data_IF_897792578359
#
_entry.id   IF_897792578359
#
_cell.length_a   1.000
_cell.length_b   1.000
_cell.length_c   1.000
_cell.angle_alpha   90.00
_cell.angle_beta   90.00
_cell.angle_gamma   90.00
#
_symmetry.space_group_name_H-M   'P 1'
#
loop_
_entity.id
_entity.type
_entity.pdbx_description
1 polymer ?
#
# COMPACT_ATOMS: atom_id res chain seq x y z
N UNK A 1 -52.04 -31.41 57.08
CA UNK A 1 -51.45 -30.61 56.62
C UNK A 1 -49.89 -30.82 56.34
N UNK A 2 -50.06 -31.21 54.67
CA UNK A 2 -49.04 -31.22 54.12
C UNK A 2 -48.25 -32.80 54.20
N UNK A 3 -48.19 -33.88 53.24
CA UNK A 3 -48.27 -33.57 51.44
C UNK A 3 -46.68 -34.40 51.45
N UNK A 4 -46.42 -35.02 50.94
CA UNK A 4 -45.26 -35.94 50.10
C UNK A 4 -44.78 -34.98 49.15
N UNK A 5 -43.76 -35.06 49.34
CA UNK A 5 -42.63 -35.43 47.98
C UNK A 5 -41.46 -35.63 48.13
N UNK A 6 -40.42 -36.85 48.08
CA UNK A 6 -38.79 -36.41 47.59
C UNK A 6 -38.66 -35.69 46.04
N UNK A 7 -37.58 -35.16 46.56
CA UNK A 7 -36.85 -34.10 45.81
C UNK A 7 -35.98 -34.71 44.76
N UNK A 8 -36.54 -35.36 43.69
CA UNK A 8 -36.00 -35.84 42.29
C UNK A 8 -35.39 -34.66 41.72
N UNK A 9 -34.03 -34.08 41.57
CA UNK A 9 -32.78 -33.46 41.20
C UNK A 9 -32.92 -34.18 39.80
N UNK A 10 -33.82 -33.59 38.63
CA UNK A 10 -34.12 -34.30 37.35
C UNK A 10 -33.30 -32.67 36.94
N UNK A 11 -32.63 -32.23 35.93
CA UNK A 11 -33.50 -30.87 35.19
C UNK A 11 -31.32 -30.69 34.35
N UNK A 12 -30.96 -31.59 33.53
CA UNK A 12 -31.09 -31.85 31.84
C UNK A 12 -30.01 -30.65 31.60
N UNK A 13 -29.44 -31.43 31.25
CA UNK A 13 -27.96 -30.37 30.23
C UNK A 13 -28.78 -29.81 29.06
N UNK A 14 -28.31 -28.49 28.63
CA UNK A 14 -28.66 -27.93 28.00
C UNK A 14 -27.86 -28.22 26.76
N UNK A 15 -28.57 -28.89 25.75
CA UNK A 15 -28.10 -28.93 24.38
C UNK A 15 -27.77 -27.77 23.69
N UNK A 16 -26.79 -27.83 22.94
CA UNK A 16 -26.25 -26.48 21.79
C UNK A 16 -28.03 -26.53 21.34
N UNK A 17 -28.97 -25.02 21.41
CA UNK A 17 -29.98 -25.16 20.13
C UNK A 17 -29.26 -25.11 18.64
N UNK A 18 -29.36 -26.34 17.65
CA UNK A 18 -29.54 -26.13 16.67
C UNK A 18 -30.06 -25.14 15.87
N UNK A 19 -29.75 -24.54 15.23
CA UNK A 19 -29.96 -23.37 14.42
C UNK A 19 -31.62 -24.19 13.63
N UNK A 20 -32.90 -24.38 13.27
CA UNK A 20 -33.88 -24.22 12.30
C UNK A 20 -32.97 -24.02 11.10
N UNK A 21 -33.32 -25.09 9.92
CA UNK A 21 -32.46 -24.25 8.53
C UNK A 21 -33.08 -23.27 7.85
N UNK A 22 -34.22 -22.45 8.05
CA UNK A 22 -34.47 -21.17 8.07
C UNK A 22 -34.05 -20.42 8.51
N UNK A 23 -33.62 -20.05 10.34
CA UNK A 23 -32.49 -19.58 10.37
C UNK A 23 -31.09 -19.92 9.97
N UNK A 24 -30.50 -20.93 9.48
CA UNK A 24 -29.10 -21.26 8.80
C UNK A 24 -29.34 -20.57 7.56
N UNK A 25 -30.62 -20.42 6.86
CA UNK A 25 -30.55 -20.01 5.21
C UNK A 25 -30.53 -18.35 5.85
N UNK A 26 -31.26 -17.87 6.80
CA UNK A 26 -31.27 -16.22 7.27
C UNK A 26 -29.89 -16.04 7.38
N UNK A 27 -29.20 -16.34 8.31
CA UNK A 27 -27.85 -16.03 8.05
C UNK A 27 -26.91 -16.13 7.26
N UNK A 28 -26.66 -17.33 5.91
CA UNK A 28 -26.08 -17.52 5.03
C UNK A 28 -26.26 -16.15 4.20
N UNK A 29 -27.79 -15.94 4.30
CA UNK A 29 -28.09 -14.70 3.63
C UNK A 29 -27.91 -13.59 3.51
N UNK A 30 -27.42 -13.20 5.13
CA UNK A 30 -26.83 -11.81 5.25
C UNK A 30 -25.08 -11.96 5.37
N UNK A 31 -24.80 -13.27 5.74
CA UNK A 31 -23.49 -13.23 5.39
C UNK A 31 -23.16 -13.16 4.12
N UNK A 32 -23.64 -13.99 3.10
CA UNK A 32 -23.15 -13.68 1.73
C UNK A 32 -23.70 -12.21 1.24
N UNK A 33 -24.85 -11.24 1.92
CA UNK A 33 -24.71 -9.58 1.45
C UNK A 33 -23.54 -8.92 1.79
N UNK A 34 -23.27 -9.38 3.46
CA UNK A 34 -21.74 -8.73 3.87
C UNK A 34 -20.93 -8.90 3.33
N UNK A 35 -20.61 -10.10 2.11
CA UNK A 35 -19.64 -10.58 1.86
C UNK A 35 -19.50 -10.11 0.69
N UNK A 36 -20.63 -9.37 -0.37
CA UNK A 36 -20.76 -8.65 -1.22
C UNK A 36 -20.06 -7.48 -1.39
N UNK A 37 -20.66 -6.50 -0.20
CA UNK A 37 -20.68 -5.53 0.40
C UNK A 37 -19.26 -5.03 0.40
N UNK A 38 -18.24 -5.95 1.82
CA UNK A 38 -17.08 -6.00 1.64
C UNK A 38 -15.97 -6.01 0.52
N UNK A 39 -16.27 -6.83 -0.50
CA UNK A 39 -15.96 -7.32 -2.27
C UNK A 39 -16.33 -5.44 -2.48
N UNK A 40 -17.20 -5.00 -3.02
CA UNK A 40 -17.12 -3.77 -3.55
C UNK A 40 -16.29 -2.82 -3.01
N UNK A 41 -16.32 -3.15 -1.32
CA UNK A 41 -15.45 -1.85 -1.00
C UNK A 41 -14.31 -1.86 -1.27
N UNK A 42 -13.39 -3.29 -0.68
CA UNK A 42 -12.34 -3.65 -1.51
C UNK A 42 -11.71 -2.84 -2.71
N UNK A 43 -13.11 -3.26 -3.56
CA UNK A 43 -12.49 -3.26 -5.15
C UNK A 43 -12.27 -1.71 -5.73
N UNK A 44 -13.24 -0.87 -4.85
CA UNK A 44 -13.24 0.47 -5.09
C UNK A 44 -11.93 1.03 -4.30
N UNK A 45 -11.48 0.47 -2.84
CA UNK A 45 -9.77 0.32 -2.78
C UNK A 45 -8.97 0.27 -3.84
N UNK A 46 -9.32 -1.10 -4.25
CA UNK A 46 -7.65 -1.26 -5.42
C UNK A 46 -7.83 -0.32 -6.31
N UNK A 47 -9.56 -0.18 -7.28
CA UNK A 47 -9.18 0.77 -8.15
C UNK A 47 -9.05 2.64 -7.70
N UNK A 48 -9.05 3.13 -6.28
CA UNK A 48 -8.15 4.47 -6.24
C UNK A 48 -6.67 4.17 -5.89
N UNK A 49 -6.42 3.03 -5.33
CA UNK A 49 -4.49 2.47 -5.37
C UNK A 49 -4.24 2.83 -6.31
N UNK A 50 -4.95 1.88 -7.93
CA UNK A 50 -4.12 1.73 -8.90
C UNK A 50 -4.18 3.01 -9.98
N UNK A 51 -5.40 4.06 -9.74
CA UNK A 51 -5.00 5.45 -10.34
C UNK A 51 -3.75 5.87 -9.44
N UNK A 52 -3.81 5.81 -7.98
CA UNK A 52 -2.73 6.82 -7.28
C UNK A 52 -1.33 6.41 -7.99
N UNK A 53 -1.08 4.74 -8.29
CA UNK A 53 -0.08 4.14 -8.69
C UNK A 53 0.36 4.53 -10.57
N UNK A 54 -1.02 4.79 -11.22
CA UNK A 54 -0.86 5.12 -12.42
C UNK A 54 -0.14 6.82 -12.80
N UNK A 55 -0.99 7.65 -11.91
CA UNK A 55 -0.35 9.06 -11.43
C UNK A 55 1.01 9.13 -11.18
N UNK A 56 1.44 8.48 -10.04
CA UNK A 56 2.90 8.10 -9.39
C UNK A 56 3.79 7.79 -10.74
N UNK A 57 3.20 6.98 -11.51
CA UNK A 57 4.13 6.53 -12.46
C UNK A 57 4.39 7.32 -13.60
N UNK A 58 2.82 7.84 -14.50
CA UNK A 58 3.18 8.70 -14.88
C UNK A 58 3.66 9.98 -14.37
N UNK A 59 4.36 10.53 -12.88
CA UNK A 59 4.75 11.68 -12.80
C UNK A 59 6.30 11.13 -12.69
N UNK A 60 6.45 9.43 -12.20
CA UNK A 60 8.05 9.30 -11.42
C UNK A 60 9.05 8.57 -12.95
N UNK A 61 7.98 7.94 -14.43
CA UNK A 61 8.77 7.72 -15.55
C UNK A 61 9.03 8.71 -16.31
N UNK A 62 9.46 9.92 -16.10
CA UNK A 62 10.12 10.75 -16.61
C UNK A 62 11.81 10.13 -16.97
N UNK A 63 11.88 10.04 -17.59
CA UNK A 63 14.11 8.98 -17.89
C UNK A 63 14.64 10.37 -17.17
N UNK A 64 15.27 9.69 -16.24
CA UNK A 64 16.15 10.43 -15.52
C UNK A 64 17.23 11.16 -16.47
N UNK A 65 17.56 12.56 -15.81
CA UNK A 65 18.32 13.39 -16.87
C UNK A 65 20.15 12.73 -16.84
N UNK A 66 20.17 12.68 -18.46
CA UNK A 66 21.77 12.85 -18.75
C UNK A 66 22.91 13.40 -19.05
N UNK A 67 23.29 14.02 -17.63
CA UNK A 67 24.11 15.14 -18.32
C UNK A 67 25.60 14.74 -18.82
N UNK A 68 26.19 15.90 -19.34
CA UNK A 68 28.00 15.56 -19.53
C UNK A 68 29.26 16.48 -18.91
N UNK A 69 29.92 15.86 -17.74
CA UNK A 69 31.03 16.35 -17.36
C UNK A 69 31.87 16.12 -18.30
N UNK A 70 33.10 16.53 -18.37
CA UNK A 70 34.12 16.53 -19.22
C UNK A 70 34.27 15.45 -20.16
N UNK A 71 33.59 15.34 -20.76
CA UNK A 71 33.71 14.51 -22.77
C UNK A 71 32.57 13.33 -22.16
N UNK A 72 32.34 12.99 -20.58
CA UNK A 72 31.89 11.36 -20.13
C UNK A 72 30.34 11.91 -20.05
N UNK A 73 29.31 10.70 -20.14
CA UNK A 73 28.19 11.11 -19.96
C UNK A 73 27.92 10.11 -18.84
N UNK A 74 26.74 11.25 -17.69
CA UNK A 74 26.48 10.35 -16.67
C UNK A 74 24.90 10.03 -15.94
N UNK A 75 24.45 9.27 -15.87
CA UNK A 75 22.92 8.95 -15.77
C UNK A 75 22.77 9.27 -14.65
N UNK A 76 22.01 10.14 -13.80
CA UNK A 76 21.36 11.18 -12.52
C UNK A 76 20.76 9.24 -12.47
N UNK A 77 20.63 8.82 -11.05
CA UNK A 77 20.15 8.39 -10.28
C UNK A 77 18.34 8.58 -9.37
N UNK A 78 18.58 9.71 -9.31
CA UNK A 78 17.35 9.89 -8.43
C UNK A 78 17.01 11.29 -9.25
N UNK A 79 15.66 11.63 -8.92
CA UNK A 79 14.81 12.44 -9.76
C UNK A 79 14.95 13.79 -9.02
N UNK A 80 14.96 13.47 -7.59
CA UNK A 80 15.24 14.41 -6.00
C UNK A 80 16.56 14.25 -5.38
N UNK A 81 17.29 15.35 -4.89
CA UNK A 81 18.06 14.53 -3.47
C UNK A 81 18.05 15.57 -2.96
N UNK A 82 19.03 15.52 -1.70
CA UNK A 82 19.55 16.62 -0.59
C UNK A 82 21.29 16.82 -0.57
N UNK A 83 21.30 17.80 -0.89
CA UNK A 83 23.19 18.36 -1.31
C UNK A 83 22.85 19.44 -0.09
N UNK A 84 23.89 19.53 1.05
CA UNK A 84 23.80 20.92 1.46
C UNK A 84 23.22 21.24 2.53
N UNK A 85 21.34 20.78 2.71
CA UNK A 85 20.34 20.53 3.25
C UNK A 85 19.23 21.24 2.62
N UNK A 86 19.40 21.10 0.95
CA UNK A 86 18.70 21.68 0.24
C UNK A 86 18.26 20.27 -0.72
N UNK A 87 17.32 20.55 -1.14
CA UNK A 87 15.91 19.56 -1.86
C UNK A 87 16.74 20.22 -3.08
N UNK A 88 17.11 19.62 -4.09
CA UNK A 88 17.22 19.51 -5.40
C UNK A 88 17.04 18.76 -6.78
N UNK A 89 16.22 19.29 -7.38
CA UNK A 89 15.58 18.43 -8.59
C UNK A 89 17.07 18.12 -9.73
N UNK A 90 16.10 16.74 -10.20
CA UNK A 90 18.00 16.72 -11.01
C UNK A 90 17.76 17.06 -12.55
N UNK A 91 16.61 17.61 -12.81
CA UNK A 91 16.22 18.85 -13.94
C UNK A 91 17.37 19.89 -13.45
N UNK A 92 17.26 20.31 -12.74
CA UNK A 92 18.79 21.16 -12.24
C UNK A 92 20.04 21.18 -12.86
N UNK A 93 20.47 20.02 -12.98
CA UNK A 93 21.53 19.54 -13.10
C UNK A 93 22.05 19.87 -14.38
N UNK A 94 20.96 19.76 -15.81
CA UNK A 94 21.55 20.35 -16.96
C UNK A 94 21.64 21.41 -17.26
N UNK A 95 21.59 22.55 -16.30
CA UNK A 95 21.95 24.08 -16.20
C UNK A 95 23.16 24.35 -15.26
N UNK A 96 22.98 23.33 -14.03
CA UNK A 96 24.19 23.55 -13.48
C UNK A 96 25.59 22.92 -13.08
N UNK A 97 26.58 23.54 -13.85
CA UNK A 97 28.05 22.95 -14.05
C UNK A 97 28.83 23.07 -12.83
N UNK A 98 28.38 23.89 -11.84
CA UNK A 98 29.54 23.47 -10.45
C UNK A 98 28.66 22.63 -9.63
N UNK A 99 27.21 22.14 -9.68
CA UNK A 99 26.61 21.21 -8.96
C UNK A 99 27.21 20.15 -9.58
N UNK A 100 27.21 20.20 -10.95
CA UNK A 100 27.21 18.57 -11.39
C UNK A 100 28.71 18.22 -11.41
N UNK A 101 29.69 19.22 -11.35
CA UNK A 101 31.04 19.10 -11.20
C UNK A 101 31.44 18.61 -9.70
N UNK A 102 30.46 19.51 -8.60
CA UNK A 102 30.69 19.08 -7.33
C UNK A 102 30.63 17.42 -7.01
N UNK A 103 29.26 16.94 -7.94
CA UNK A 103 28.96 15.69 -7.69
C UNK A 103 29.81 14.48 -8.55
N UNK A 104 30.47 15.02 -9.39
CA UNK A 104 31.58 14.30 -9.57
C UNK A 104 32.60 13.85 -9.43
N UNK A 105 32.92 15.03 -8.47
CA UNK A 105 34.81 15.61 -7.67
C UNK A 105 34.43 15.30 -6.56
N UNK A 106 33.52 14.50 -6.03
CA UNK A 106 32.90 14.34 -4.74
C UNK A 106 32.63 12.76 -4.82
N UNK A 107 32.28 12.24 -5.62
CA UNK A 107 32.15 10.97 -5.46
C UNK A 107 30.78 10.40 -5.52
N UNK A 108 29.58 11.18 -5.77
CA UNK A 108 28.36 11.21 -5.12
C UNK A 108 27.67 9.48 -6.02
N UNK A 109 27.57 8.94 -5.63
CA UNK A 109 26.26 7.73 -5.73
C UNK A 109 25.07 8.27 -6.81
N UNK A 110 25.42 9.56 -6.67
CA UNK A 110 23.68 9.80 -7.51
C UNK A 110 23.55 9.82 -8.58
N UNK A 111 25.23 9.54 -9.55
CA UNK A 111 25.50 9.70 -10.78
C UNK A 111 25.93 8.71 -11.32
N UNK A 112 25.57 7.75 -12.33
CA UNK A 112 25.88 6.48 -12.73
C UNK A 112 26.61 7.02 -14.05
N UNK A 113 28.31 6.75 -14.23
CA UNK A 113 28.86 6.80 -15.52
C UNK A 113 28.43 6.11 -16.26
N UNK A 114 28.14 6.78 -17.80
CA UNK A 114 27.83 5.66 -18.57
C UNK A 114 29.09 5.87 -19.96
N UNK A 115 29.59 4.65 -20.28
CA UNK A 115 30.90 4.77 -21.00
C UNK A 115 30.46 4.68 -22.55
#
# INVERSE_FOLDING_TARGET
>A
MADNKPTSTEQQASAPKELTLEQQLEQLKQQLAAKEQESADKDAIIEGQTEQLKAAEAQGAGALPVIIHEKKRYQVLARKFIIRNIEVDAEKLKTDKDLVKELVENGSGLLKALD
#
